data_IF_828684635273
#
_entry.id   IF_828684635273
#
_cell.length_a   1.000
_cell.length_b   1.000
_cell.length_c   1.000
_cell.angle_alpha   90.00
_cell.angle_beta   90.00
_cell.angle_gamma   90.00
#
_symmetry.space_group_name_H-M   'P 1'
#
loop_
_entity.id
_entity.type
_entity.pdbx_description
1 polymer ?
#
# COMPACT_ATOMS: atom_id res chain seq x y z
N UNK A 1 7.05 -25.99 -6.70
CA UNK A 1 5.68 -25.37 -6.85
C UNK A 1 5.55 -23.89 -7.32
N UNK A 2 4.30 -23.95 -7.63
CA UNK A 2 4.30 -22.92 -8.50
C UNK A 2 3.76 -21.56 -7.51
N UNK A 3 4.43 -20.59 -7.52
CA UNK A 3 3.62 -19.40 -6.63
C UNK A 3 2.05 -18.84 -6.64
N UNK A 4 1.69 -19.54 -5.75
CA UNK A 4 -0.23 -18.69 -5.91
C UNK A 4 0.11 -16.83 -5.59
N UNK A 5 -1.27 -16.67 -6.25
CA UNK A 5 -0.38 -15.42 -6.35
C UNK A 5 -2.19 -15.09 -6.92
N UNK A 6 -2.37 -13.48 -6.12
CA UNK A 6 -3.42 -12.39 -5.86
C UNK A 6 -3.35 -11.44 -6.54
N UNK A 7 -4.12 -10.91 -7.75
CA UNK A 7 -4.47 -9.87 -8.47
C UNK A 7 -5.44 -9.01 -7.10
N UNK A 8 -4.95 -8.29 -7.53
CA UNK A 8 -5.72 -6.84 -6.36
C UNK A 8 -5.66 -5.63 -7.26
N UNK A 9 -7.17 -5.57 -7.60
CA UNK A 9 -7.01 -4.03 -8.64
C UNK A 9 -7.49 -2.74 -7.64
N UNK A 10 -6.90 -1.77 -8.06
CA UNK A 10 -7.33 -0.32 -6.92
C UNK A 10 -7.81 1.04 -8.12
N UNK A 11 -8.86 1.94 -8.07
CA UNK A 11 -9.14 3.01 -8.76
C UNK A 11 -7.79 3.60 -8.62
N UNK A 12 -7.60 4.06 -10.47
CA UNK A 12 -6.67 4.73 -10.67
C UNK A 12 -5.67 6.45 -9.58
N UNK A 13 -6.59 6.93 -9.16
CA UNK A 13 -6.78 7.69 -8.15
C UNK A 13 -5.45 7.34 -6.94
N UNK A 14 -5.54 6.20 -6.93
CA UNK A 14 -4.16 5.64 -6.02
C UNK A 14 -2.89 5.29 -6.40
N UNK A 15 -2.86 5.63 -7.38
CA UNK A 15 -1.75 5.10 -8.45
C UNK A 15 -0.43 5.70 -8.00
N UNK A 16 -0.68 7.08 -7.83
CA UNK A 16 0.31 8.37 -6.70
C UNK A 16 1.17 7.61 -5.80
N UNK A 17 0.40 6.69 -4.51
CA UNK A 17 0.52 6.53 -3.52
C UNK A 17 1.02 5.01 -3.40
N UNK A 18 1.16 4.54 -4.41
CA UNK A 18 1.54 2.92 -4.90
C UNK A 18 2.72 2.67 -4.07
N UNK A 19 3.99 3.63 -4.96
CA UNK A 19 5.32 3.23 -4.27
C UNK A 19 5.66 2.85 -2.98
N UNK A 20 5.19 3.95 -2.13
CA UNK A 20 5.36 3.78 -0.52
C UNK A 20 4.33 2.94 0.26
N UNK A 21 3.07 3.04 -0.51
CA UNK A 21 2.47 1.83 0.31
C UNK A 21 3.18 0.63 0.39
N UNK A 22 3.77 0.24 -1.25
CA UNK A 22 4.66 -0.97 -1.42
C UNK A 22 5.54 -1.47 -0.45
N UNK A 23 6.27 -0.11 -0.25
CA UNK A 23 7.71 -0.43 0.58
C UNK A 23 6.90 -0.61 2.30
N UNK A 24 5.84 0.19 2.73
CA UNK A 24 5.57 0.34 4.19
C UNK A 24 5.11 -1.40 3.99
N UNK A 25 4.18 -2.13 2.76
CA UNK A 25 3.50 -3.38 3.43
C UNK A 25 5.00 -4.93 3.12
N UNK A 26 5.89 -4.23 2.11
CA UNK A 26 6.59 -5.37 2.32
C UNK A 26 7.67 -5.54 3.27
N UNK A 27 7.93 -4.48 3.95
CA UNK A 27 8.37 -4.01 5.62
C UNK A 27 7.38 -4.87 6.68
N UNK A 28 6.23 -5.05 6.56
CA UNK A 28 5.58 -5.82 7.44
C UNK A 28 5.49 -7.08 6.87
N UNK A 29 5.05 -7.43 5.71
CA UNK A 29 5.30 -9.24 4.87
C UNK A 29 6.17 -9.19 3.88
N UNK A 30 7.72 -9.60 4.72
CA UNK A 30 9.21 -9.75 4.24
C UNK A 30 8.64 -10.97 3.11
N UNK A 31 7.65 -11.95 3.31
CA UNK A 31 7.59 -13.32 2.81
C UNK A 31 6.63 -12.96 1.38
N UNK A 32 5.92 -12.19 1.25
CA UNK A 32 5.24 -11.34 0.07
C UNK A 32 5.84 -11.00 -0.98
N UNK A 33 6.35 -11.60 -2.20
CA UNK A 33 6.50 -10.51 -3.21
C UNK A 33 5.44 -9.70 -4.13
N UNK A 34 5.89 -8.41 -4.49
CA UNK A 34 4.89 -7.63 -5.04
C UNK A 34 5.70 -7.36 -6.38
N UNK A 35 4.30 -7.32 -7.17
CA UNK A 35 4.39 -6.90 -8.59
C UNK A 35 3.36 -5.51 -8.86
N UNK A 36 3.69 -4.04 -9.13
CA UNK A 36 3.22 -3.28 -9.31
C UNK A 36 2.60 -3.68 -10.81
N UNK A 37 1.32 -2.64 -11.48
CA UNK A 37 1.15 -3.01 -12.85
C UNK A 37 0.30 -1.60 -12.83
N UNK A 38 -0.37 -1.15 -13.94
CA UNK A 38 -1.45 -0.14 -14.36
C UNK A 38 -2.90 -0.45 -13.42
N UNK A 39 -3.23 -0.10 -12.36
CA UNK A 39 -4.00 -0.11 -12.06
C UNK A 39 -4.46 -1.60 -11.13
N UNK A 40 -2.90 -2.12 -10.55
CA UNK A 40 -3.37 -3.54 -10.11
C UNK A 40 -1.90 -3.57 -9.21
N UNK A 41 -1.93 -4.75 -8.52
CA UNK A 41 -0.50 -5.21 -7.66
C UNK A 41 -0.85 -6.40 -7.28
N UNK A 42 0.30 -7.84 -8.19
CA UNK A 42 0.36 -8.86 -7.65
C UNK A 42 0.72 -9.43 -6.53
N UNK A 43 0.64 -9.92 -5.58
CA UNK A 43 1.22 -10.44 -4.70
C UNK A 43 1.06 -12.02 -4.56
N UNK A 44 2.58 -12.57 -4.86
CA UNK A 44 3.01 -13.63 -4.56
C UNK A 44 3.66 -14.50 -3.44
N UNK A 45 3.53 -15.60 -2.95
CA UNK A 45 4.75 -16.31 -2.12
C UNK A 45 4.72 -17.61 -2.37
N UNK A 46 5.77 -18.24 -1.69
CA UNK A 46 5.97 -19.58 -1.50
C UNK A 46 5.31 -20.06 -0.62
N UNK A 47 4.20 -20.36 -0.49
CA UNK A 47 3.21 -21.14 0.79
C UNK A 47 1.94 -21.01 0.17
N UNK A 48 1.22 -21.99 0.86
CA UNK A 48 -0.44 -22.32 1.08
C UNK A 48 -1.22 -21.40 1.60
N UNK A 49 -0.72 -19.43 2.16
CA UNK A 49 -1.43 -19.02 3.16
C UNK A 49 -1.67 -17.74 2.07
N UNK A 50 -1.08 -17.50 1.06
CA UNK A 50 -1.87 -16.43 -0.08
C UNK A 50 -2.65 -16.15 -0.40
N UNK A 51 -3.76 -17.21 -0.42
CA UNK A 51 -5.33 -17.17 -0.53
C UNK A 51 -6.14 -16.21 0.42
N UNK A 52 -5.56 -15.94 1.63
CA UNK A 52 -6.43 -15.43 2.67
C UNK A 52 -6.54 -13.83 2.31
N UNK A 53 -7.97 -13.56 2.55
CA UNK A 53 -8.59 -11.69 2.37
C UNK A 53 -7.63 -11.11 3.11
N UNK A 54 -7.16 -11.44 4.29
CA UNK A 54 -5.99 -11.22 4.78
C UNK A 54 -5.20 -9.76 4.36
N UNK A 55 -4.69 -10.56 3.04
CA UNK A 55 -3.13 -9.94 2.62
C UNK A 55 -3.90 -9.11 1.92
N UNK A 56 -4.76 -9.06 1.49
CA UNK A 56 -5.11 -7.81 0.48
C UNK A 56 -6.09 -6.79 1.31
N UNK A 57 -6.69 -7.31 2.17
CA UNK A 57 -7.25 -5.97 3.21
C UNK A 57 -6.09 -5.46 3.71
N UNK A 58 -4.57 -6.17 4.22
CA UNK A 58 -3.47 -5.47 4.42
C UNK A 58 -3.16 -4.23 3.27
N UNK A 59 -2.96 -5.09 2.43
CA UNK A 59 -2.24 -4.14 1.38
C UNK A 59 -3.28 -2.68 0.69
N UNK A 60 -4.45 -2.89 0.67
CA UNK A 60 -5.50 -2.23 0.60
C UNK A 60 -5.62 -0.96 1.64
N UNK A 61 -5.32 -1.67 2.91
CA UNK A 61 -5.21 -0.17 4.00
C UNK A 61 -3.59 -0.07 4.09
N UNK A 62 -2.69 -0.42 3.37
CA UNK A 62 -1.72 0.33 3.51
C UNK A 62 -1.60 1.56 2.05
N UNK A 63 -2.26 1.15 0.84
CA UNK A 63 -2.02 2.03 0.05
C UNK A 63 -3.29 3.10 0.44
N UNK A 64 -4.84 2.91 1.06
CA UNK A 64 -5.55 3.61 1.34
C UNK A 64 -5.15 4.63 2.21
N UNK A 65 -4.17 4.21 3.40
CA UNK A 65 -3.43 4.95 4.62
C UNK A 65 -2.19 6.09 3.92
N UNK A 66 -2.14 5.38 3.22
CA UNK A 66 -0.82 6.32 2.26
C UNK A 66 -1.69 7.78 1.86
N UNK A 67 -2.85 7.63 0.83
CA UNK A 67 -3.58 8.76 0.17
C UNK A 67 -3.55 9.38 1.29
N UNK A 68 -4.31 8.85 2.14
CA UNK A 68 -5.20 9.99 3.24
C UNK A 68 -3.63 10.60 4.05
N UNK A 69 -2.66 10.11 4.27
CA UNK A 69 -1.38 10.92 4.75
C UNK A 69 -0.68 11.59 3.61
N UNK A 70 -0.31 11.53 2.56
CA UNK A 70 -0.46 12.57 1.33
C UNK A 70 -0.91 13.61 1.38
N UNK A 71 -2.78 13.49 1.37
CA UNK A 71 -3.32 14.39 1.35
C UNK A 71 -4.30 15.63 2.28
N UNK A 72 -3.33 14.21 3.33
CA UNK A 72 -3.66 15.24 4.83
C UNK A 72 -2.24 15.95 5.14
N UNK A 73 -1.28 15.47 4.55
CA UNK A 73 -0.07 16.13 5.10
C UNK A 73 0.22 17.73 4.79
N UNK A 74 -0.18 18.67 3.54
CA UNK A 74 -0.23 20.24 3.49
C UNK A 74 -0.82 20.40 4.47
N UNK A 75 -2.04 20.60 4.88
CA UNK A 75 -2.90 21.25 6.04
C UNK A 75 -2.29 20.98 7.45
N UNK A 76 -1.70 19.40 7.56
CA UNK A 76 -1.02 18.84 9.00
C UNK A 76 0.57 20.20 9.35
N UNK A 77 0.79 20.25 7.89
CA UNK A 77 1.73 21.04 8.12
C UNK A 77 1.69 22.55 8.34
N UNK A 78 1.08 23.15 7.57
CA UNK A 78 0.16 24.83 7.84
C UNK A 78 0.19 24.79 9.40
N UNK A 79 -0.83 24.24 9.83
CA UNK A 79 -1.49 23.96 10.95
C UNK A 79 -0.37 24.22 11.96
N UNK A 80 0.77 23.17 11.83
CA UNK A 80 1.89 23.15 12.53
C UNK A 80 2.66 24.31 12.93
N UNK A 81 3.07 24.59 11.70
CA UNK A 81 3.78 26.14 11.48
C UNK A 81 2.89 27.34 11.89
N UNK A 82 1.86 27.55 11.78
CA UNK A 82 0.61 28.30 12.21
C UNK A 82 1.08 28.32 13.45
N UNK A 83 0.97 27.31 14.67
CA UNK A 83 1.44 27.27 15.92
C UNK A 83 2.65 27.64 16.64
N UNK A 84 3.75 27.08 15.68
CA UNK A 84 4.95 26.83 16.06
C UNK A 84 5.79 27.98 15.89
N UNK A 85 5.52 28.76 15.01
CA UNK A 85 6.16 30.06 14.36
C UNK A 85 7.33 29.49 13.51
N UNK A 86 7.43 28.56 12.97
CA UNK A 86 8.09 27.81 12.02
C UNK A 86 7.57 27.50 10.54
#
# INVERSE_FOLDING_TARGET
MQPDSNRIEFPSQFAPYLSDAVVRFRYLNPSIQVKTGDGFVLLSSTGADLMSSDLERQFLFCLYRQKVYAETLPLRTTLIAGVTGV
#
